data_IF_054947925683
#
_entry.id   IF_054947925683
#
_cell.length_a   1.000
_cell.length_b   1.000
_cell.length_c   1.000
_cell.angle_alpha   90.00
_cell.angle_beta   90.00
_cell.angle_gamma   90.00
#
_symmetry.space_group_name_H-M   'P 1'
#
loop_
_entity.id
_entity.type
_entity.pdbx_description
1 polymer ?
#
# COMPACT_ATOMS: atom_id res chain seq x y z
N UNK A 1 -14.38 8.91 -6.11
CA UNK A 1 -13.31 8.68 -5.19
C UNK A 1 -13.34 7.42 -5.49
N UNK A 2 -12.76 7.14 -6.73
CA UNK A 2 -12.28 5.51 -7.17
C UNK A 2 -10.87 5.21 -6.66
N UNK A 3 -11.23 4.73 -5.10
CA UNK A 3 -10.49 4.44 -3.96
C UNK A 3 -9.56 3.24 -4.25
N UNK A 4 -8.45 3.23 -4.82
CA UNK A 4 -7.39 1.68 -4.68
C UNK A 4 -7.75 1.43 -3.81
N UNK A 5 -7.92 0.03 -4.35
CA UNK A 5 -8.45 -1.49 -3.50
C UNK A 5 -7.00 -1.43 -2.99
N UNK A 6 -7.53 -1.64 -1.68
CA UNK A 6 -6.24 -2.10 -0.78
C UNK A 6 -6.34 -3.09 -0.09
N UNK A 7 -5.78 -4.83 -0.09
CA UNK A 7 -6.62 -5.67 0.54
C UNK A 7 -5.91 -5.63 1.93
N UNK A 8 -6.58 -4.99 2.89
CA UNK A 8 -6.16 -4.89 4.36
C UNK A 8 -6.24 -6.43 4.92
N UNK A 9 -6.90 -7.32 4.54
CA UNK A 9 -6.53 -8.96 5.42
C UNK A 9 -5.32 -8.98 5.09
N UNK A 10 -4.45 -8.86 3.52
CA UNK A 10 -3.74 -9.58 3.05
C UNK A 10 -2.00 -8.62 3.74
N UNK A 11 -2.23 -7.31 3.92
CA UNK A 11 -1.72 -6.34 3.88
C UNK A 11 -1.23 -6.60 5.29
N UNK A 12 -2.41 -6.91 6.42
CA UNK A 12 -2.41 -7.35 7.91
C UNK A 12 -1.60 -8.48 7.91
N UNK A 13 -1.51 -9.16 6.85
CA UNK A 13 -1.10 -10.65 6.86
C UNK A 13 0.85 -10.59 7.18
N UNK A 14 0.72 -9.52 5.96
CA UNK A 14 2.25 -9.00 5.45
C UNK A 14 3.19 -8.58 6.46
N UNK A 15 2.58 -7.34 7.15
CA UNK A 15 2.49 -7.30 8.16
C UNK A 15 3.22 -7.93 9.85
N UNK A 16 2.35 -8.91 9.73
CA UNK A 16 2.91 -9.74 10.80
C UNK A 16 3.99 -11.14 10.74
N UNK A 17 4.04 -11.05 9.23
CA UNK A 17 5.08 -11.87 8.80
C UNK A 17 6.56 -11.27 8.69
N UNK A 18 6.51 -9.65 8.52
CA UNK A 18 7.54 -8.75 9.18
C UNK A 18 7.96 -8.73 10.49
N UNK A 19 6.96 -9.37 11.76
CA UNK A 19 7.20 -9.22 12.77
C UNK A 19 6.82 -7.92 13.36
N UNK A 20 5.64 -6.94 12.60
CA UNK A 20 5.29 -6.04 12.99
C UNK A 20 3.78 -5.90 14.08
N UNK A 21 3.97 -5.75 15.15
CA UNK A 21 2.36 -5.57 15.77
C UNK A 21 2.15 -4.66 16.23
N UNK A 22 0.57 -4.25 17.00
CA UNK A 22 0.07 -3.06 17.50
C UNK A 22 0.53 -2.08 16.64
N UNK A 23 1.47 -0.76 17.07
CA UNK A 23 1.19 0.90 16.80
C UNK A 23 2.08 0.44 15.31
N UNK A 24 3.57 -0.68 15.57
CA UNK A 24 4.20 -0.76 14.32
C UNK A 24 3.59 -1.17 12.91
N UNK A 25 2.60 -2.54 13.34
CA UNK A 25 1.86 -2.60 12.21
C UNK A 25 0.81 -1.49 11.31
N UNK A 26 0.23 -0.61 12.37
CA UNK A 26 -0.39 0.32 11.81
C UNK A 26 0.68 1.37 11.06
N UNK A 27 2.08 1.89 11.50
CA UNK A 27 2.88 2.65 10.65
C UNK A 27 3.08 2.20 9.50
N UNK A 28 3.32 0.23 9.06
CA UNK A 28 3.39 -0.12 8.27
C UNK A 28 2.57 -0.08 7.04
N UNK A 29 1.09 -0.53 7.69
CA UNK A 29 -0.01 -0.46 6.82
C UNK A 29 -0.12 1.03 6.18
N UNK A 30 0.02 1.80 7.17
CA UNK A 30 0.16 3.68 6.47
C UNK A 30 0.70 3.61 5.30
N UNK A 31 2.26 3.37 5.58
CA UNK A 31 3.20 3.43 4.89
C UNK A 31 3.06 2.84 3.23
N UNK A 32 2.48 1.42 3.80
CA UNK A 32 2.27 0.23 2.37
C UNK A 32 1.04 1.13 1.58
N UNK A 33 -0.04 1.92 2.38
CA UNK A 33 -1.05 2.69 1.72
C UNK A 33 -0.56 3.65 0.71
N UNK A 34 0.31 4.66 1.46
CA UNK A 34 0.80 5.80 0.90
C UNK A 34 1.81 5.31 -0.12
N UNK A 35 2.35 4.78 -0.18
CA UNK A 35 3.26 4.25 -1.26
C UNK A 35 2.30 3.58 -2.58
N UNK A 36 1.25 2.87 -2.28
CA UNK A 36 0.40 2.52 -3.67
C UNK A 36 -0.38 3.57 -3.84
N UNK A 37 -0.87 4.42 -3.51
CA UNK A 37 -1.41 6.12 -3.74
C UNK A 37 -0.35 6.28 -4.85
N UNK A 38 0.93 7.02 -4.16
CA UNK A 38 2.03 7.44 -4.97
C UNK A 38 2.38 6.72 -6.54
N UNK A 39 2.71 5.31 -6.03
CA UNK A 39 3.16 4.48 -7.42
C UNK A 39 1.64 4.08 -8.43
N UNK A 40 0.49 4.63 -7.82
CA UNK A 40 -0.51 4.36 -9.17
C UNK A 40 -0.95 5.65 -9.52
N UNK A 41 -0.59 7.17 -8.89
CA UNK A 41 -0.52 8.03 -9.40
C UNK A 41 0.37 8.15 -10.29
N UNK A 42 1.78 7.93 -9.85
CA UNK A 42 2.69 7.56 -11.33
C UNK A 42 2.31 6.97 -12.70
N UNK A 43 2.20 5.81 -12.10
CA UNK A 43 1.17 4.88 -13.38
C UNK A 43 0.04 5.67 -14.41
N UNK A 44 -0.20 6.89 -13.83
CA UNK A 44 -1.43 7.61 -14.70
C UNK A 44 -0.44 8.64 -15.45
N UNK A 45 0.65 8.79 -14.93
CA UNK A 45 1.38 10.08 -15.90
C UNK A 45 2.18 9.80 -16.39
N UNK A 46 2.64 8.14 -16.07
CA UNK A 46 3.69 7.71 -17.33
C UNK A 46 2.69 6.84 -18.83
N UNK A 47 3.17 7.83 -20.08
CA UNK A 47 2.57 7.21 -20.93
C UNK A 47 2.74 6.17 -21.31
N UNK A 48 2.19 4.86 -21.99
CA UNK A 48 2.87 3.80 -22.27
C UNK A 48 3.76 3.50 -22.89
N UNK A 49 4.79 3.12 -22.25
CA UNK A 49 6.32 2.58 -23.32
C UNK A 49 5.63 2.14 -25.26
N UNK A 50 6.81 2.31 -25.21
CA UNK A 50 6.25 1.98 -27.17
C UNK A 50 6.48 0.61 -27.28
#
# INVERSE_FOLDING_TARGET
MTGLDFDMPAALATSREMGASGWAAAELLLAMRMGLAAGSAARRTDPPGP
#
